data_IF_965465864938
#
_entry.id   IF_965465864938
#
_cell.length_a   1.000
_cell.length_b   1.000
_cell.length_c   1.000
_cell.angle_alpha   90.00
_cell.angle_beta   90.00
_cell.angle_gamma   90.00
#
_symmetry.space_group_name_H-M   'P 1'
#
loop_
_entity.id
_entity.type
_entity.pdbx_description
1 polymer ?
#
# COMPACT_ATOMS: atom_id res chain seq x y z
N UNK A 1 15.70 -0.87 -4.89
CA UNK A 1 14.18 -0.05 -4.87
C UNK A 1 13.37 -1.01 -5.22
N UNK A 2 12.37 -0.99 -4.65
CA UNK A 2 10.89 -1.48 -5.76
C UNK A 2 10.11 -0.77 -6.03
N UNK A 3 9.92 -1.03 -7.24
CA UNK A 3 9.31 -0.44 -8.38
C UNK A 3 8.21 -1.22 -8.78
N UNK A 4 6.99 -0.68 -8.10
CA UNK A 4 5.47 -1.43 -8.74
C UNK A 4 4.66 -0.47 -9.81
N UNK A 5 4.12 -1.40 -10.52
CA UNK A 5 2.85 -0.28 -11.23
C UNK A 5 1.60 -0.43 -10.92
N UNK A 6 1.23 0.80 -10.22
CA UNK A 6 -0.25 1.15 -10.04
C UNK A 6 -0.97 1.28 -10.40
N UNK A 7 -1.07 1.13 -11.96
CA UNK A 7 -2.02 1.45 -12.68
C UNK A 7 -3.07 0.66 -13.09
N UNK A 8 -4.60 0.89 -12.74
CA UNK A 8 -5.70 0.07 -13.26
C UNK A 8 -6.43 -0.51 -11.98
N UNK A 9 -6.20 -1.40 -11.64
CA UNK A 9 -7.20 -2.57 -10.63
C UNK A 9 -6.25 -2.25 -9.54
N UNK A 10 -5.47 -1.10 -8.56
CA UNK A 10 -4.67 -1.65 -7.41
C UNK A 10 -5.80 -1.64 -6.41
N UNK A 11 -6.15 -2.58 -5.84
CA UNK A 11 -6.60 -3.21 -4.60
C UNK A 11 -5.44 -2.91 -3.43
N UNK A 12 -5.58 -1.85 -2.73
CA UNK A 12 -4.91 -1.47 -1.67
C UNK A 12 -6.05 -1.72 -0.10
N UNK A 13 -5.04 -2.18 1.21
CA UNK A 13 -6.18 -1.66 2.67
C UNK A 13 -5.32 -1.36 3.24
N UNK A 14 -5.32 -0.07 4.35
CA UNK A 14 -4.72 0.34 5.12
C UNK A 14 -5.06 -0.09 6.68
N UNK A 15 -4.45 -0.93 7.42
CA UNK A 15 -4.55 -1.00 8.36
C UNK A 15 -3.37 -0.68 9.31
N UNK A 16 -3.23 0.57 9.70
CA UNK A 16 -2.44 0.97 10.59
C UNK A 16 -1.86 0.02 11.40
N UNK A 17 -0.18 -0.40 11.34
CA UNK A 17 0.85 0.51 10.67
C UNK A 17 1.23 -0.46 9.26
N UNK A 18 0.17 -0.81 8.56
CA UNK A 18 0.55 -1.63 7.51
C UNK A 18 -0.41 -1.45 6.46
N UNK A 19 0.37 -1.17 5.24
CA UNK A 19 -0.20 -0.56 3.75
C UNK A 19 -0.29 -1.76 3.18
N UNK A 20 -1.87 -2.46 2.91
CA UNK A 20 -1.53 -4.05 2.21
C UNK A 20 -1.73 -3.60 0.87
N UNK A 21 -1.45 -4.45 -0.32
CA UNK A 21 -1.70 -4.05 -2.00
C UNK A 21 -1.84 -5.31 -2.30
N UNK A 22 -2.46 -5.42 -2.97
CA UNK A 22 -2.39 -6.84 -4.20
C UNK A 22 -2.18 -6.13 -5.52
N UNK A 23 -0.73 -6.92 -6.05
CA UNK A 23 -0.35 -6.71 -7.40
C UNK A 23 -0.65 -7.31 -8.52
N UNK A 24 -0.46 -7.32 -9.88
CA UNK A 24 -0.91 -7.62 -10.82
C UNK A 24 -0.90 -9.64 -11.04
N UNK A 25 0.32 -9.66 -10.25
CA UNK A 25 0.90 -11.43 -10.16
C UNK A 25 -0.49 -11.60 -8.36
N UNK A 26 -1.06 -11.50 -7.90
CA UNK A 26 -2.27 -11.85 -7.11
C UNK A 26 -1.12 -11.69 -5.41
N UNK A 27 -0.38 -11.52 -5.73
CA UNK A 27 0.42 -11.69 -4.42
C UNK A 27 0.02 -10.32 -3.66
N UNK A 28 -0.20 -10.98 -2.00
CA UNK A 28 -0.42 -9.53 -1.41
C UNK A 28 0.86 -9.44 -0.43
N UNK A 29 1.50 -7.94 -1.23
CA UNK A 29 2.38 -7.44 -0.16
C UNK A 29 1.99 -6.46 1.12
N UNK A 30 2.85 -6.09 2.18
CA UNK A 30 2.76 -5.35 2.99
C UNK A 30 3.70 -4.24 3.39
N UNK A 31 3.36 -3.26 3.33
CA UNK A 31 4.45 -2.23 3.32
C UNK A 31 3.89 -1.99 4.99
N UNK A 32 5.17 -2.07 6.13
CA UNK A 32 5.16 -1.51 7.27
C UNK A 32 5.89 -0.30 7.40
N UNK A 33 5.04 0.57 8.41
CA UNK A 33 5.56 1.79 8.42
C UNK A 33 5.92 1.69 9.96
N UNK A 34 7.24 2.39 9.86
CA UNK A 34 7.81 2.47 11.67
C UNK A 34 6.61 3.84 12.32
N UNK A 35 6.12 4.65 11.77
CA UNK A 35 5.04 5.66 12.17
C UNK A 35 3.56 5.35 11.94
N UNK A 36 2.84 4.85 12.38
CA UNK A 36 1.10 4.85 11.67
C UNK A 36 1.04 5.89 11.16
N UNK A 37 1.46 7.14 11.46
CA UNK A 37 0.50 8.70 10.85
C UNK A 37 1.25 8.40 9.77
N UNK A 38 2.36 7.97 9.28
CA UNK A 38 2.99 8.13 7.74
C UNK A 38 2.31 6.89 6.80
N UNK A 39 1.94 6.13 7.82
CA UNK A 39 1.00 4.70 7.03
C UNK A 39 -0.58 5.73 6.76
N UNK A 40 -1.24 6.31 6.80
CA UNK A 40 -2.41 7.23 6.69
C UNK A 40 -2.39 8.28 6.04
N UNK A 41 -1.03 9.28 5.98
CA UNK A 41 -0.85 10.05 5.40
C UNK A 41 -0.81 9.75 3.48
N UNK A 42 -0.34 8.16 3.78
CA UNK A 42 -0.06 7.57 2.53
C UNK A 42 -0.84 6.96 1.77
N UNK A 43 -2.00 6.83 2.40
CA UNK A 43 -3.14 6.04 2.34
C UNK A 43 -4.50 7.16 1.75
N UNK A 44 -4.07 8.68 1.91
CA UNK A 44 -4.71 9.58 1.57
C UNK A 44 -4.61 9.96 0.05
N UNK A 45 -3.14 9.40 0.18
CA UNK A 45 -2.61 10.02 -1.62
C UNK A 45 -3.15 9.03 -2.13
N UNK A 46 -3.61 8.03 -2.03
CA UNK A 46 -4.57 7.39 -3.43
C UNK A 46 -5.99 7.01 -2.98
N UNK A 47 -6.58 8.42 -2.76
CA UNK A 47 -7.75 8.73 -3.16
C UNK A 47 -7.97 9.55 -4.15
#
# INVERSE_FOLDING_TARGET
>A
NLVENLLGDFEYEVQGPYLLYKNASQEVNGIWFYNARECEEVGNLFN
#
